data_IF_555811038591
#
_entry.id   IF_555811038591
#
_cell.length_a   1.000
_cell.length_b   1.000
_cell.length_c   1.000
_cell.angle_alpha   90.00
_cell.angle_beta   90.00
_cell.angle_gamma   90.00
#
_symmetry.space_group_name_H-M   'P 1'
#
loop_
_entity.id
_entity.type
_entity.pdbx_description
1 polymer ?
#
# COMPACT_ATOMS: atom_id res chain seq x y z
N UNK A 1 -15.41 -20.23 36.30
CA UNK A 1 -15.51 -18.72 36.16
C UNK A 1 -14.06 -18.29 35.62
N UNK A 2 -14.27 -17.99 34.14
CA UNK A 2 -12.43 -16.89 33.97
C UNK A 2 -12.23 -16.08 34.96
N UNK A 3 -11.03 -16.12 35.48
CA UNK A 3 -10.41 -14.54 36.55
C UNK A 3 -10.54 -13.07 35.90
N UNK A 4 -10.92 -12.54 36.44
CA UNK A 4 -11.21 -11.16 35.89
C UNK A 4 -10.08 -10.88 35.24
N UNK A 5 -8.91 -11.14 36.57
CA UNK A 5 -7.50 -10.86 35.64
C UNK A 5 -6.82 -11.33 34.05
N UNK A 6 -7.30 -12.17 34.15
CA UNK A 6 -6.73 -12.61 32.40
C UNK A 6 -8.06 -11.96 31.73
N UNK A 7 -9.43 -11.92 32.00
CA UNK A 7 -10.04 -11.10 30.55
C UNK A 7 -9.16 -9.53 30.67
N UNK A 8 -8.94 -8.99 31.68
CA UNK A 8 -8.48 -7.67 31.63
C UNK A 8 -6.97 -7.60 30.98
N UNK A 9 -6.39 -8.85 31.08
CA UNK A 9 -5.20 -9.01 30.79
C UNK A 9 -5.53 -8.91 29.17
N UNK A 10 -6.69 -9.94 28.41
CA UNK A 10 -6.88 -10.02 27.01
C UNK A 10 -7.35 -9.01 26.22
N UNK A 11 -8.12 -7.92 27.00
CA UNK A 11 -8.59 -6.65 26.49
C UNK A 11 -7.82 -5.50 26.90
N UNK A 12 -6.75 -5.51 27.78
CA UNK A 12 -5.66 -4.75 27.48
C UNK A 12 -5.30 -4.97 25.99
N UNK A 13 -4.52 -5.86 26.54
CA UNK A 13 -3.79 -6.45 24.98
C UNK A 13 -3.99 -6.20 23.74
N UNK A 14 -5.28 -6.25 23.20
CA UNK A 14 -6.15 -6.13 22.70
C UNK A 14 -6.07 -4.40 22.50
N UNK A 15 -6.37 -3.59 23.25
CA UNK A 15 -6.37 -2.08 23.30
C UNK A 15 -4.85 -1.90 23.14
N UNK A 16 -3.98 -2.27 23.43
CA UNK A 16 -2.80 -1.84 23.54
C UNK A 16 -2.09 -1.94 22.15
N UNK A 17 -2.62 -3.43 21.41
CA UNK A 17 -2.17 -3.31 19.99
C UNK A 17 -2.85 -2.29 18.68
N UNK A 18 -4.47 -1.94 18.91
CA UNK A 18 -4.94 -0.87 18.49
C UNK A 18 -4.60 0.28 18.72
N UNK A 19 -3.93 0.49 19.88
CA UNK A 19 -3.39 1.77 20.24
C UNK A 19 -2.07 2.25 19.31
N UNK A 20 -0.91 1.19 19.21
CA UNK A 20 -0.05 0.96 18.61
C UNK A 20 -0.66 0.89 17.04
N UNK A 21 -0.99 0.08 16.88
CA UNK A 21 -1.17 -0.20 14.99
C UNK A 21 -2.75 -0.08 14.88
N UNK A 22 -3.61 1.24 15.12
CA UNK A 22 -5.11 1.83 14.66
C UNK A 22 -5.11 1.16 13.47
N UNK A 23 -6.29 0.33 13.81
CA UNK A 23 -7.01 0.03 12.73
C UNK A 23 -7.81 1.15 12.12
N UNK A 24 -8.42 0.89 10.87
CA UNK A 24 -9.15 2.10 9.94
C UNK A 24 -10.03 2.55 11.13
N UNK A 25 -11.41 2.12 12.07
CA UNK A 25 -12.05 2.29 12.27
C UNK A 25 -11.77 2.66 13.78
N UNK A 26 -10.62 2.26 15.14
CA UNK A 26 -10.00 3.02 15.58
C UNK A 26 -9.34 4.39 15.53
N UNK A 27 -8.81 4.73 13.94
CA UNK A 27 -8.63 5.42 13.45
C UNK A 27 -9.83 7.09 13.45
N UNK A 28 -10.93 6.14 12.78
CA UNK A 28 -12.03 6.83 12.49
C UNK A 28 -12.72 7.43 14.07
N UNK A 29 -12.73 6.71 14.90
CA UNK A 29 -12.95 6.82 16.29
C UNK A 29 -12.00 8.52 17.09
N UNK A 30 -11.34 8.14 16.45
CA UNK A 30 -10.31 9.41 16.77
C UNK A 30 -9.57 9.30 18.25
N UNK A 31 -9.29 7.43 18.57
CA UNK A 31 -8.48 7.16 19.30
C UNK A 31 -6.42 7.00 18.66
N UNK A 32 -6.62 7.79 18.69
CA UNK A 32 -4.65 7.64 18.16
C UNK A 32 -3.95 8.86 19.20
N UNK A 33 -3.16 8.38 18.80
CA UNK A 33 -1.71 9.26 19.93
C UNK A 33 -2.27 10.79 19.07
N UNK A 34 -2.16 11.00 17.55
CA UNK A 34 -2.31 12.04 16.48
C UNK A 34 -3.81 12.84 17.63
N UNK A 35 -4.71 12.47 17.44
CA UNK A 35 -6.14 12.76 18.18
C UNK A 35 -5.87 13.96 19.69
N UNK A 36 -5.29 12.76 20.47
CA UNK A 36 -4.90 13.22 21.95
C UNK A 36 -3.63 14.37 22.16
N UNK A 37 -2.83 14.08 21.31
CA UNK A 37 -1.67 15.19 21.37
C UNK A 37 -2.55 16.38 19.88
N UNK A 38 -3.49 16.73 19.57
CA UNK A 38 -3.68 17.16 18.56
C UNK A 38 -3.34 18.94 18.71
N UNK A 39 -3.99 19.54 19.50
CA UNK A 39 -3.44 20.73 20.10
C UNK A 39 -1.76 21.44 20.35
N UNK A 40 -1.14 20.31 21.01
CA UNK A 40 -0.02 20.10 21.20
C UNK A 40 1.04 20.12 19.61
N UNK A 41 0.49 18.85 18.62
CA UNK A 41 0.91 18.97 17.55
C UNK A 41 1.13 20.09 16.21
N UNK A 42 -0.02 20.46 16.48
CA UNK A 42 -0.55 21.76 15.60
C UNK A 42 -0.29 21.05 14.24
N UNK A 43 -0.65 22.38 13.32
CA UNK A 43 -1.31 21.69 11.42
C UNK A 43 0.04 20.93 10.85
N UNK A 44 -0.06 19.68 10.30
CA UNK A 44 1.16 19.53 9.46
C UNK A 44 1.15 19.94 8.22
N UNK A 45 0.21 20.49 8.11
CA UNK A 45 0.35 21.25 6.68
C UNK A 45 0.42 22.54 6.77
N UNK A 46 0.63 23.48 8.08
CA UNK A 46 1.13 24.33 8.15
C UNK A 46 2.33 24.36 8.46
N UNK A 47 3.12 22.88 9.03
CA UNK A 47 4.53 23.02 9.85
C UNK A 47 5.00 21.38 9.71
N UNK A 48 5.05 21.01 8.15
CA UNK A 48 5.25 19.44 8.34
C UNK A 48 6.52 18.75 9.63
N UNK A 49 7.36 19.00 8.57
CA UNK A 49 8.35 18.98 9.77
C UNK A 49 8.53 18.54 11.52
N UNK A 50 8.16 20.22 11.70
CA UNK A 50 7.86 20.13 13.24
C UNK A 50 6.97 19.84 13.70
N UNK A 51 5.98 19.45 12.81
CA UNK A 51 4.74 18.69 13.80
C UNK A 51 5.25 16.95 13.88
N UNK A 52 6.46 16.61 12.45
CA UNK A 52 6.47 14.90 12.82
C UNK A 52 7.54 15.62 13.78
N UNK A 53 8.08 16.17 13.92
CA UNK A 53 9.27 16.34 15.33
C UNK A 53 8.60 15.98 16.70
N UNK A 54 7.70 16.46 17.06
CA UNK A 54 6.41 16.65 17.91
C UNK A 54 5.95 15.19 18.23
N UNK A 55 4.96 15.01 16.72
CA UNK A 55 4.43 13.42 16.39
C UNK A 55 5.58 12.50 16.98
N UNK A 56 6.33 12.24 16.26
CA UNK A 56 7.35 10.84 16.63
C UNK A 56 7.76 10.78 18.28
N UNK A 57 8.24 11.88 18.72
CA UNK A 57 8.26 12.36 20.32
C UNK A 57 7.21 11.97 21.11
N UNK A 58 5.79 12.86 20.64
CA UNK A 58 4.58 12.50 21.45
C UNK A 58 3.97 10.70 21.42
N UNK A 59 4.22 9.88 20.36
CA UNK A 59 4.09 8.83 20.21
C UNK A 59 4.95 7.71 20.83
N UNK A 60 5.99 8.22 21.33
CA UNK A 60 6.78 7.25 22.02
C UNK A 60 6.76 7.17 22.98
N UNK A 61 6.19 8.67 23.71
CA UNK A 61 5.92 8.99 25.42
C UNK A 61 4.77 8.35 25.26
N UNK A 62 3.30 8.13 24.24
CA UNK A 62 2.47 7.79 24.81
C UNK A 62 2.83 6.00 24.89
N UNK A 63 3.02 5.67 23.86
CA UNK A 63 3.37 4.15 23.90
C UNK A 63 4.38 3.51 25.10
N UNK A 64 5.36 4.27 25.26
CA UNK A 64 5.95 3.95 26.81
C UNK A 64 5.37 3.89 27.71
N UNK A 65 4.33 4.17 28.21
CA UNK A 65 2.77 4.64 29.21
C UNK A 65 2.10 3.25 29.22
N UNK A 66 2.67 2.57 28.28
CA UNK A 66 1.43 1.24 27.95
C UNK A 66 1.50 0.36 29.17
N UNK A 67 3.26 -0.02 29.32
CA UNK A 67 3.37 -0.41 30.74
C UNK A 67 2.67 -0.73 32.00
N UNK A 68 2.69 0.71 31.99
CA UNK A 68 2.56 1.32 33.28
C UNK A 68 1.23 1.32 33.43
N UNK A 69 0.40 1.49 32.22
CA UNK A 69 -1.28 1.97 32.28
C UNK A 69 -2.02 -0.01 32.61
N UNK A 70 -1.29 -1.08 31.88
CA UNK A 70 -1.72 -2.34 32.16
C UNK A 70 -1.13 -2.72 33.89
N UNK A 71 0.08 -2.06 34.42
CA UNK A 71 0.13 -2.31 35.93
C UNK A 71 -0.95 -1.48 36.92
N UNK A 72 -1.46 -0.18 36.34
CA UNK A 72 -2.10 -0.17 37.06
C UNK A 72 -3.44 -0.34 36.88
N UNK A 73 -3.94 -0.68 35.55
CA UNK A 73 -5.10 -1.46 35.65
C UNK A 73 -5.31 -2.81 36.40
N UNK A 74 -4.19 -3.65 36.19
CA UNK A 74 -4.27 -4.66 37.27
C UNK A 74 -3.89 -5.03 38.23
N UNK A 75 -3.84 -3.65 39.15
CA UNK A 75 -3.93 -3.43 40.57
C UNK A 75 -5.49 -3.64 41.17
N UNK A 76 -6.60 -3.29 39.92
CA UNK A 76 -8.53 -3.37 40.49
C UNK A 76 -7.93 -4.86 39.90
N UNK A 77 -7.82 -5.26 38.51
CA UNK A 77 -8.20 -6.62 38.30
C UNK A 77 -7.95 -7.66 39.16
N UNK A 78 -6.77 -7.31 39.40
CA UNK A 78 -6.29 -8.76 40.36
C UNK A 78 -5.96 -8.45 41.86
N UNK A 79 -6.85 -7.97 42.82
CA UNK A 79 -6.72 -7.17 43.70
C UNK A 79 -5.89 -8.05 45.07
N UNK A 80 -6.22 -9.49 44.83
CA UNK A 80 -5.41 -10.57 45.73
C UNK A 80 -4.42 -10.64 44.85
N UNK A 81 -3.57 -9.90 44.00
CA UNK A 81 -2.07 -9.93 44.14
C UNK A 81 -1.44 -8.67 44.88
N UNK A 82 -2.41 -7.92 45.38
CA UNK A 82 -1.78 -7.16 46.07
C UNK A 82 -1.09 -6.17 45.39
N UNK A 83 -1.07 -5.72 44.53
CA UNK A 83 -0.18 -4.58 43.44
C UNK A 83 -0.29 -3.11 43.76
N UNK A 84 -1.28 -3.10 44.61
CA UNK A 84 -1.57 -1.51 44.98
C UNK A 84 -0.14 -1.55 46.21
N UNK A 85 -0.10 -2.18 46.81
CA UNK A 85 0.97 -1.98 48.16
C UNK A 85 2.23 -2.98 46.97
N UNK A 86 3.28 -2.02 46.92
CA UNK A 86 4.22 -2.52 46.49
C UNK A 86 5.39 -3.57 47.46
N UNK A 87 5.19 -3.26 48.83
CA UNK A 87 6.30 -4.33 49.53
C UNK A 87 5.30 -5.49 49.41
N UNK A 88 3.98 -6.08 49.37
CA UNK A 88 3.40 -7.31 49.26
C UNK A 88 3.32 -7.56 48.19
N UNK A 89 3.79 -6.58 46.38
CA UNK A 89 3.67 -7.34 45.76
C UNK A 89 5.23 -8.80 45.54
N UNK A 90 4.83 -9.10 44.47
CA UNK A 90 5.41 -10.88 44.29
C UNK A 90 7.06 -9.86 43.52
N UNK A 91 7.99 -10.56 43.21
CA UNK A 91 9.23 -10.51 42.87
C UNK A 91 8.96 -9.91 41.19
N UNK A 92 8.27 -11.07 40.93
CA UNK A 92 7.83 -10.80 39.35
C UNK A 92 7.13 -9.34 38.76
N UNK A 93 5.86 -9.06 40.05
CA UNK A 93 5.43 -7.84 39.65
C UNK A 93 5.98 -6.76 40.10
N UNK A 94 7.22 -6.65 41.22
CA UNK A 94 8.10 -5.09 41.05
C UNK A 94 9.31 -5.21 39.62
N UNK A 95 9.36 -6.40 39.71
CA UNK A 95 10.66 -6.15 38.53
C UNK A 95 9.49 -5.30 37.21
N UNK A 96 8.66 -5.75 36.86
CA UNK A 96 7.57 -5.61 35.81
C UNK A 96 7.49 -3.87 36.06
N UNK A 97 7.28 -3.26 37.07
CA UNK A 97 6.80 -2.12 37.45
C UNK A 97 7.98 -1.49 37.34
N UNK A 98 9.15 -1.67 37.88
CA UNK A 98 10.14 -0.95 37.99
C UNK A 98 10.64 -0.77 36.31
N UNK A 99 10.75 -1.26 35.79
CA UNK A 99 10.47 -1.45 33.51
C UNK A 99 9.48 -0.69 33.12
N UNK A 100 8.31 -0.70 33.72
CA UNK A 100 6.99 -0.15 33.33
C UNK A 100 7.31 1.12 33.55
N UNK A 101 7.72 1.61 34.46
CA UNK A 101 8.62 3.19 35.00
C UNK A 101 9.62 3.53 34.65
N UNK A 102 10.80 2.63 34.30
CA UNK A 102 11.91 3.39 33.71
C UNK A 102 11.79 3.44 32.40
N UNK A 103 10.74 3.06 31.38
CA UNK A 103 10.43 3.17 29.94
C UNK A 103 10.30 4.57 29.89
N UNK A 104 9.30 4.99 30.49
CA UNK A 104 8.31 6.41 30.38
C UNK A 104 9.73 7.57 30.68
N UNK A 105 10.39 7.26 31.78
CA UNK A 105 11.35 7.66 32.66
C UNK A 105 12.46 7.98 31.36
N UNK A 106 13.00 7.08 30.64
CA UNK A 106 14.30 7.08 29.86
C UNK A 106 13.83 8.03 28.28
N UNK A 107 12.01 7.84 28.02
CA UNK A 107 11.68 8.40 26.74
C UNK A 107 11.48 9.96 27.22
N UNK A 108 11.33 9.98 28.70
CA UNK A 108 10.59 11.90 28.90
C UNK A 108 12.29 12.05 29.09
N UNK A 109 13.37 11.75 29.62
CA UNK A 109 14.93 12.23 29.36
C UNK A 109 15.10 12.10 27.73
N UNK A 110 14.77 11.54 27.00
CA UNK A 110 14.84 11.97 25.86
C UNK A 110 14.52 13.23 24.87
N UNK A 111 12.99 13.10 25.09
CA UNK A 111 12.03 13.83 24.53
C UNK A 111 12.58 15.46 25.07
N UNK A 112 13.34 15.48 26.63
CA UNK A 112 13.95 16.36 27.03
C UNK A 112 15.17 17.46 26.49
N UNK A 113 15.76 15.84 26.47
CA UNK A 113 17.06 16.38 25.64
C UNK A 113 16.84 16.49 24.27
N UNK A 114 15.95 16.41 23.12
CA UNK A 114 15.83 16.68 22.05
C UNK A 114 15.45 18.03 22.27
N UNK A 115 14.34 18.02 22.75
CA UNK A 115 13.93 19.59 22.93
C UNK A 115 14.89 20.78 23.08
N UNK A 116 16.24 20.34 24.25
CA UNK A 116 16.73 21.83 24.72
C UNK A 116 17.41 22.45 23.53
N UNK A 117 17.78 22.08 22.59
CA UNK A 117 18.49 22.34 21.30
C UNK A 117 17.96 23.00 20.31
N UNK A 118 16.58 23.09 20.53
CA UNK A 118 15.86 23.45 19.12
C UNK A 118 15.44 21.96 17.96
N UNK A 119 15.54 20.94 19.04
CA UNK A 119 15.21 19.71 17.94
C UNK A 119 16.58 19.43 17.44
N UNK A 120 17.66 19.76 17.52
CA UNK A 120 19.30 19.35 16.43
C UNK A 120 19.79 18.67 17.22
N UNK A 121 19.08 17.57 18.12
CA UNK A 121 19.52 16.31 18.11
C UNK A 121 18.69 15.04 18.14
N UNK A 122 17.46 15.69 17.60
CA UNK A 122 16.57 14.39 17.46
C UNK A 122 16.51 13.98 16.01
N UNK A 123 16.52 12.39 15.92
CA UNK A 123 16.99 11.81 15.07
C UNK A 123 16.20 12.22 13.61
N UNK A 124 15.19 12.79 13.47
CA UNK A 124 14.90 13.55 12.21
C UNK A 124 15.23 14.94 11.99
N UNK A 125 15.94 15.95 12.94
CA UNK A 125 16.89 16.67 12.43
C UNK A 125 18.33 16.41 11.76
N UNK A 126 18.66 14.98 12.34
CA UNK A 126 19.86 14.32 11.98
C UNK A 126 19.67 14.08 10.93
N UNK A 127 18.71 13.16 10.13
CA UNK A 127 18.37 12.75 8.84
C UNK A 127 18.40 13.80 8.06
N UNK A 128 17.50 15.27 8.39
CA UNK A 128 17.97 16.28 7.72
C UNK A 128 19.18 17.00 7.60
N UNK A 129 19.38 17.28 8.64
CA UNK A 129 21.49 17.15 8.24
C UNK A 129 22.14 16.63 7.27
N UNK A 130 21.77 15.55 6.83
CA UNK A 130 22.69 14.94 5.72
C UNK A 130 22.49 15.38 4.12
N UNK A 131 21.09 15.90 3.89
CA UNK A 131 20.99 16.75 2.77
C UNK A 131 20.82 18.20 2.57
N UNK A 132 21.67 18.89 4.06
CA UNK A 132 21.91 20.43 4.11
C UNK A 132 23.07 20.65 3.38
N UNK A 133 23.37 21.57 2.87
CA UNK A 133 24.94 22.06 2.29
C UNK A 133 25.43 22.75 3.47
N UNK A 134 26.85 22.64 3.19
CA UNK A 134 27.92 23.10 4.35
C UNK A 134 27.33 24.04 4.97
N UNK A 135 26.78 25.33 4.29
CA UNK A 135 26.64 26.53 5.34
C UNK A 135 25.48 26.82 5.59
N UNK A 136 24.31 25.63 5.11
CA UNK A 136 22.72 25.61 6.00
C UNK A 136 22.61 24.39 6.67
N UNK A 137 21.82 24.54 8.14
CA UNK A 137 21.37 23.96 8.87
C UNK A 137 20.21 23.16 8.01
N UNK A 138 20.02 21.44 8.99
CA UNK A 138 18.46 20.91 8.54
C UNK A 138 17.84 22.10 8.69
N UNK A 139 17.70 22.73 9.38
CA UNK A 139 16.59 23.72 9.19
C UNK A 139 16.39 24.53 7.80
N UNK A 140 16.93 24.68 7.24
CA UNK A 140 16.83 25.09 5.59
C UNK A 140 16.28 23.77 4.76
N UNK A 141 16.43 22.61 4.60
CA UNK A 141 15.81 21.24 4.14
C UNK A 141 14.56 21.39 4.99
N UNK A 142 14.43 21.85 5.84
CA UNK A 142 13.10 21.47 6.96
C UNK A 142 12.11 22.91 6.62
N UNK A 143 12.75 23.78 5.93
CA UNK A 143 11.91 25.35 5.66
C UNK A 143 11.46 24.62 4.35
N UNK A 144 12.44 23.84 3.28
CA UNK A 144 12.00 23.49 1.71
C UNK A 144 10.74 22.78 1.96
N UNK A 145 11.23 21.40 2.62
CA UNK A 145 10.06 20.54 2.60
C UNK A 145 9.05 20.78 3.16
N UNK A 146 8.61 21.87 4.36
CA UNK A 146 7.48 22.40 4.44
C UNK A 146 6.66 23.25 3.24
N UNK A 147 8.00 23.88 2.79
CA UNK A 147 7.46 25.16 1.62
C UNK A 147 6.41 24.43 0.26
N UNK A 148 7.42 22.84 0.07
CA UNK A 148 6.72 21.87 -1.14
C UNK A 148 5.43 20.88 -0.51
N UNK A 149 5.30 20.72 0.94
CA UNK A 149 4.43 20.04 1.09
C UNK A 149 3.25 20.99 1.41
N UNK A 150 2.92 22.33 1.38
CA UNK A 150 2.20 23.12 1.34
C UNK A 150 1.36 23.04 -0.35
N UNK A 151 2.14 22.56 -1.18
CA UNK A 151 1.57 22.48 -2.66
C UNK A 151 0.31 21.46 -2.75
N UNK A 152 0.18 21.49 -4.20
CA UNK A 152 -1.12 20.95 -4.52
C UNK A 152 -0.80 19.96 -5.30
N UNK A 153 0.06 20.22 -5.81
CA UNK A 153 0.39 19.01 -6.75
C UNK A 153 1.40 17.92 -6.32
N UNK A 154 1.39 18.00 -5.04
CA UNK A 154 2.07 17.13 -4.68
C UNK A 154 1.46 15.22 -4.52
N UNK A 155 2.14 14.10 -4.86
CA UNK A 155 1.52 13.13 -4.88
C UNK A 155 1.57 12.63 -3.57
N UNK A 156 0.36 11.65 -2.35
CA UNK A 156 0.35 11.09 -1.41
C UNK A 156 -0.38 10.23 -1.28
N UNK A 157 -0.37 9.11 -0.64
CA UNK A 157 -0.90 7.64 -0.45
C UNK A 157 -0.84 6.78 0.85
N UNK A 158 -1.75 6.78 1.32
CA UNK A 158 -1.61 5.94 2.46
C UNK A 158 -2.31 6.55 4.12
N UNK A 159 -2.43 6.09 4.92
CA UNK A 159 -3.11 6.63 6.28
C UNK A 159 -2.08 8.11 6.96
N UNK A 160 -2.49 8.60 7.19
CA UNK A 160 -1.64 10.01 8.25
C UNK A 160 -0.34 9.73 8.59
N UNK A 161 -0.66 8.30 9.95
CA UNK A 161 0.33 8.01 10.57
C UNK A 161 1.68 6.98 9.70
N UNK A 162 1.08 6.85 8.36
CA UNK A 162 2.29 5.86 7.46
C UNK A 162 1.79 5.82 6.24
N UNK A 163 2.23 6.98 5.75
CA UNK A 163 1.97 7.55 4.34
C UNK A 163 3.76 7.82 3.50
N UNK A 164 3.35 7.65 2.00
CA UNK A 164 4.51 7.80 1.42
C UNK A 164 4.10 9.25 0.57
N UNK A 165 4.90 10.46 0.66
CA UNK A 165 4.46 11.74 -0.32
C UNK A 165 5.97 11.85 -0.96
N UNK A 166 5.49 12.25 -2.36
CA UNK A 166 6.60 12.80 -2.62
C UNK A 166 6.21 14.37 -3.34
N UNK A 167 7.01 14.88 -3.23
CA UNK A 167 7.40 16.55 -3.39
C UNK A 167 7.97 16.86 -5.04
N UNK A 168 8.52 18.07 -5.29
CA UNK A 168 9.00 18.14 -6.46
C UNK A 168 10.54 18.00 -6.15
N UNK A 169 10.97 18.16 -5.09
CA UNK A 169 12.53 17.12 -4.50
C UNK A 169 12.53 16.46 -3.54
N UNK A 170 11.54 15.93 -2.83
CA UNK A 170 11.27 15.18 -1.78
C UNK A 170 10.70 14.21 -2.12
N UNK A 171 11.36 12.34 -1.84
CA UNK A 171 10.91 11.09 -1.50
C UNK A 171 10.46 11.19 -0.42
N UNK A 172 9.51 11.09 0.66
CA UNK A 172 9.15 11.20 2.10
C UNK A 172 8.38 9.65 2.57
N UNK A 173 8.98 8.65 3.30
CA UNK A 173 7.87 7.86 3.75
C UNK A 173 7.98 8.16 5.29
N UNK A 174 6.61 8.57 5.57
CA UNK A 174 6.02 8.67 6.87
C UNK A 174 5.88 7.32 7.95
N UNK A 175 6.93 7.12 9.00
CA UNK A 175 6.11 5.70 9.67
C UNK A 175 5.62 6.10 11.55
N UNK A 176 5.35 5.39 12.23
CA UNK A 176 4.63 5.75 13.63
C UNK A 176 5.88 6.38 13.99
N UNK A 177 7.09 6.10 14.42
CA UNK A 177 8.40 6.42 14.90
C UNK A 177 9.48 7.13 13.65
N UNK A 178 9.35 7.35 12.90
CA UNK A 178 10.64 7.65 11.59
C UNK A 178 10.25 7.85 10.30
N UNK A 179 10.95 9.26 9.88
CA UNK A 179 10.64 9.97 8.79
C UNK A 179 11.67 9.50 8.15
N UNK A 180 11.50 8.74 7.02
CA UNK A 180 12.49 8.95 6.24
C UNK A 180 12.23 9.85 4.96
N UNK A 181 13.24 10.35 4.75
CA UNK A 181 13.65 11.64 3.34
C UNK A 181 14.97 11.30 2.47
N UNK A 182 14.37 11.06 1.32
CA UNK A 182 15.59 11.07 0.27
C UNK A 182 15.17 12.37 -0.69
N UNK A 183 16.20 12.78 -1.35
CA UNK A 183 16.10 13.98 -2.34
C UNK A 183 15.69 12.93 -3.77
N UNK A 184 14.96 13.26 -4.51
CA UNK A 184 14.70 12.86 -6.10
C UNK A 184 16.06 13.17 -7.04
N UNK A 185 16.88 13.40 -6.91
CA UNK A 185 17.92 13.98 -7.93
C UNK A 185 19.11 13.07 -7.49
N UNK A 186 18.70 12.40 -6.00
CA UNK A 186 20.19 11.39 -5.89
C UNK A 186 19.60 10.10 -5.39
N UNK A 187 18.46 9.52 -5.94
CA UNK A 187 17.58 8.28 -5.63
C UNK A 187 17.93 7.29 -7.08
N UNK A 188 17.81 6.26 -6.49
CA UNK A 188 17.59 4.96 -7.91
C UNK A 188 16.36 4.44 -6.94
N UNK A 189 15.17 3.74 -7.70
CA UNK A 189 13.42 3.52 -7.64
C UNK A 189 13.87 1.74 -8.67
N UNK A 190 13.38 0.71 -7.33
CA UNK A 190 13.41 -0.37 -7.89
C UNK A 190 12.37 -0.81 -7.71
N UNK A 191 11.10 -1.36 -8.65
CA UNK A 191 10.10 -2.25 -8.02
C UNK A 191 10.56 -3.76 -7.70
N UNK A 192 10.78 -3.63 -6.38
CA UNK A 192 10.95 -5.11 -5.39
C UNK A 192 9.77 -6.48 -5.62
N UNK A 193 9.22 -5.85 -5.29
CA UNK A 193 7.77 -7.17 -5.43
C UNK A 193 6.65 -6.83 -5.60
N UNK A 194 5.70 -7.26 -5.80
CA UNK A 194 4.10 -7.11 -6.08
C UNK A 194 3.31 -8.41 -5.69
N UNK A 195 2.46 -7.83 -4.63
CA UNK A 195 1.68 -8.70 -3.93
C UNK A 195 0.24 -8.29 -4.11
N UNK A 196 -0.68 -9.50 -4.77
CA UNK A 196 -2.20 -9.00 -5.29
C UNK A 196 -2.64 -9.64 -3.90
N UNK A 197 -3.79 -9.09 -2.88
CA UNK A 197 -5.06 -9.44 -2.49
C UNK A 197 -6.10 -9.81 -2.86
N UNK A 198 -6.47 -11.05 -2.96
CA UNK A 198 -7.76 -11.38 -3.42
C UNK A 198 -8.88 -10.85 -2.79
N UNK A 199 -8.82 -10.43 -1.36
CA UNK A 199 -9.82 -10.32 -0.31
C UNK A 199 -9.41 -8.58 0.09
N UNK A 200 -10.04 -7.58 -0.52
CA UNK A 200 -9.94 -6.04 0.74
C UNK A 200 -11.30 -6.37 1.43
N UNK A 201 -11.74 -6.12 2.31
CA UNK A 201 -12.64 -5.89 3.29
C UNK A 201 -13.67 -5.02 2.36
N UNK A 202 -13.28 -3.39 1.74
CA UNK A 202 -14.38 -2.64 1.04
C UNK A 202 -14.02 -3.17 -0.55
N UNK A 203 -13.92 -4.06 -1.15
CA UNK A 203 -14.13 -4.59 -2.53
C UNK A 203 -13.36 -5.64 -2.72
N UNK A 204 -14.45 -6.55 -3.37
CA UNK A 204 -14.54 -7.93 -3.89
C UNK A 204 -13.21 -7.70 -5.61
N UNK A 205 -12.48 -6.48 -5.63
CA UNK A 205 -11.70 -6.87 -6.47
C UNK A 205 -10.09 -6.94 -6.20
N UNK A 206 -9.47 -8.22 -6.91
CA UNK A 206 -8.28 -8.32 -6.58
C UNK A 206 -7.05 -6.79 -6.18
N UNK A 207 -6.83 -6.56 -5.24
CA UNK A 207 -5.83 -5.13 -5.09
C UNK A 207 -4.10 -5.83 -5.42
N UNK A 208 -3.81 -5.19 -6.26
CA UNK A 208 -2.27 -5.66 -6.27
C UNK A 208 -1.15 -4.14 -5.69
N UNK A 209 -0.79 -4.99 -4.33
CA UNK A 209 0.24 -3.77 -3.65
C UNK A 209 1.67 -4.05 -4.66
N UNK A 210 2.29 -2.43 -4.76
CA UNK A 210 4.01 -2.90 -5.81
C UNK A 210 4.48 -2.29 -4.15
N UNK A 211 5.62 -2.72 -3.99
CA UNK A 211 6.92 -2.30 -2.87
C UNK A 211 7.92 -1.98 -3.67
N UNK A 212 8.32 -0.73 -3.32
CA UNK A 212 9.41 -0.07 -4.35
C UNK A 212 10.59 0.06 -3.77
N UNK A 213 11.92 0.11 -3.94
CA UNK A 213 13.15 0.46 -2.97
C UNK A 213 13.22 1.34 -3.84
N UNK A 214 13.46 2.25 -2.54
CA UNK A 214 14.16 3.94 -2.73
C UNK A 214 15.58 3.85 -1.78
N UNK A 215 16.46 3.77 -2.86
CA UNK A 215 18.32 3.95 -2.74
C UNK A 215 18.65 5.16 -2.78
N UNK A 216 19.20 5.53 -1.64
CA UNK A 216 20.20 6.58 -2.61
C UNK A 216 21.61 6.33 -2.61
N UNK A 217 22.14 7.36 -3.59
CA UNK A 217 23.61 7.48 -3.83
C UNK A 217 24.12 7.72 -2.38
N UNK A 218 23.86 8.60 -1.92
CA UNK A 218 24.09 8.91 -0.80
C UNK A 218 24.28 8.40 0.50
N UNK A 219 25.85 7.55 0.74
CA UNK A 219 25.48 6.16 1.67
C UNK A 219 25.14 7.01 2.98
N UNK A 220 24.87 8.34 3.30
CA UNK A 220 24.62 8.67 4.97
C UNK A 220 23.14 7.89 5.17
N UNK A 221 22.40 8.24 3.66
CA UNK A 221 20.62 7.65 3.68
C UNK A 221 20.45 6.48 3.74
N UNK A 222 19.93 6.05 4.35
CA UNK A 222 19.53 4.48 4.70
C UNK A 222 18.15 4.21 3.73
N UNK A 223 18.67 3.03 2.58
CA UNK A 223 17.56 2.56 1.83
C UNK A 223 15.98 2.35 2.37
N UNK A 224 15.01 2.75 1.96
CA UNK A 224 13.25 2.26 2.88
C UNK A 224 12.81 1.71 1.60
N UNK A 225 11.90 1.16 1.43
CA UNK A 225 10.78 0.73 0.76
C UNK A 225 9.60 1.68 0.71
N UNK A 226 9.11 2.20 -0.17
CA UNK A 226 7.61 2.15 -0.01
C UNK A 226 6.53 1.50 -0.87
N UNK A 227 5.48 1.35 -0.03
CA UNK A 227 4.61 0.74 -0.91
C UNK A 227 3.30 1.19 -1.65
N UNK A 228 2.62 0.62 -2.19
CA UNK A 228 1.66 1.68 -2.72
C UNK A 228 0.60 0.73 -3.61
N UNK A 229 -0.55 1.25 -3.80
CA UNK A 229 -1.27 0.79 -4.75
C UNK A 229 -0.91 0.50 -6.57
N UNK A 230 -1.15 -0.70 -7.18
CA UNK A 230 -0.72 -0.96 -8.39
C UNK A 230 -1.37 0.56 -9.20
N UNK A 231 -2.82 1.06 -9.09
CA UNK A 231 -3.56 1.71 -9.70
C UNK A 231 -2.43 3.55 -9.35
N UNK A 232 -2.17 3.52 -8.33
CA UNK A 232 -1.35 4.88 -7.88
C UNK A 232 -0.27 4.98 -8.63
N UNK A 233 0.29 3.95 -9.31
CA UNK A 233 1.83 3.63 -10.13
C UNK A 233 1.75 4.94 -11.05
N UNK A 234 0.93 4.97 -11.81
CA UNK A 234 1.01 6.00 -13.07
C UNK A 234 1.11 7.75 -12.63
N UNK A 235 0.65 8.12 -11.25
CA UNK A 235 0.50 9.11 -11.02
C UNK A 235 1.70 9.29 -10.35
N UNK A 236 2.15 8.23 -9.32
CA UNK A 236 3.22 8.46 -8.72
C UNK A 236 4.60 8.50 -9.95
N UNK A 237 4.51 8.10 -10.61
CA UNK A 237 5.62 7.66 -11.94
C UNK A 237 5.56 9.07 -12.49
N UNK A 238 4.54 10.23 -13.06
CA UNK A 238 4.06 11.25 -13.27
C UNK A 238 4.87 12.31 -11.73
N UNK A 239 4.85 12.08 -10.74
CA UNK A 239 5.45 13.05 -9.77
C UNK A 239 6.87 12.83 -9.94
N UNK A 240 7.77 11.74 -10.10
CA UNK A 240 8.88 11.50 -9.79
C UNK A 240 9.53 11.75 -11.08
N UNK A 241 10.66 12.67 -10.63
CA UNK A 241 11.81 13.20 -11.87
C UNK A 241 12.86 11.60 -12.49
N UNK A 242 13.07 10.71 -11.64
CA UNK A 242 13.98 9.41 -11.52
C UNK A 242 13.03 8.15 -12.01
N UNK A 243 13.79 7.51 -13.09
CA UNK A 243 13.12 6.35 -13.79
C UNK A 243 13.18 5.64 -12.42
N UNK A 244 11.80 4.30 -12.23
CA UNK A 244 11.54 3.37 -12.04
C UNK A 244 11.88 2.09 -12.82
N UNK A 245 12.98 1.63 -12.45
CA UNK A 245 13.63 0.08 -12.67
C UNK A 245 12.70 -1.06 -12.36
N UNK A 246 12.33 -1.55 -13.18
CA UNK A 246 11.77 -3.21 -12.78
C UNK A 246 12.46 -4.25 -12.36
N UNK A 247 12.57 -4.60 -11.20
CA UNK A 247 13.09 -5.87 -10.95
C UNK A 247 12.88 -6.80 -11.48
N UNK A 248 13.54 -7.72 -12.62
CA UNK A 248 13.05 -9.14 -13.15
C UNK A 248 11.96 -9.80 -12.99
N UNK A 249 11.40 -10.07 -13.44
CA UNK A 249 10.00 -11.18 -13.07
C UNK A 249 8.74 -9.96 -12.32
N UNK A 250 8.69 -8.78 -12.25
CA UNK A 250 7.39 -7.95 -11.51
C UNK A 250 6.97 -7.53 -12.68
N UNK A 251 5.29 -7.81 -12.33
CA UNK A 251 4.31 -7.96 -13.58
C UNK A 251 3.72 -6.78 -12.70
N UNK A 252 3.43 -5.49 -13.14
CA UNK A 252 2.56 -4.07 -12.93
C UNK A 252 1.30 -4.23 -13.30
N UNK A 253 -0.02 -4.47 -12.72
CA UNK A 253 -1.00 -4.34 -13.26
C UNK A 253 -1.49 -3.14 -13.30
N UNK A 254 -1.69 -2.24 -14.00
CA UNK A 254 -1.92 -0.82 -13.62
C UNK A 254 -3.33 -0.42 -13.65
N UNK A 255 -4.09 -1.61 -14.49
CA UNK A 255 -5.75 -1.18 -14.63
C UNK A 255 -6.30 -2.42 -14.33
N UNK A 256 -7.97 -2.43 -14.36
CA UNK A 256 -8.60 -3.57 -14.16
C UNK A 256 -8.31 -4.46 -15.31
N UNK A 257 -8.17 -3.57 -16.31
CA UNK A 257 -8.56 -4.19 -18.01
C UNK A 257 -6.79 -4.92 -18.37
N UNK A 258 -6.04 -4.93 -17.37
CA UNK A 258 -4.60 -5.23 -17.82
C UNK A 258 -4.52 -6.57 -17.29
N UNK A 259 -5.43 -6.59 -15.69
CA UNK A 259 -5.46 -8.01 -14.89
C UNK A 259 -6.11 -8.94 -16.05
N UNK A 260 -7.67 -8.51 -15.92
CA UNK A 260 -8.59 -9.38 -17.27
C UNK A 260 -7.76 -10.15 -18.33
N UNK A 261 -6.95 -9.11 -18.84
CA UNK A 261 -6.24 -9.75 -20.61
C UNK A 261 -5.32 -10.69 -19.81
N UNK A 262 -5.07 -10.44 -18.75
CA UNK A 262 -3.89 -11.56 -18.08
C UNK A 262 -4.85 -12.96 -18.16
N UNK A 263 -5.80 -13.09 -17.03
CA UNK A 263 -6.69 -13.94 -17.27
C UNK A 263 -7.32 -14.37 -17.76
N UNK A 264 -7.78 -13.70 -19.18
CA UNK A 264 -8.57 -14.00 -20.14
C UNK A 264 -7.13 -14.54 -21.28
N UNK A 265 -6.23 -14.45 -21.20
CA UNK A 265 -5.41 -15.20 -21.98
C UNK A 265 -4.80 -16.41 -21.62
N UNK A 266 -4.62 -16.83 -20.15
CA UNK A 266 -4.49 -17.58 -19.47
C UNK A 266 -5.37 -19.20 -19.74
N UNK A 267 -6.70 -18.57 -19.62
CA UNK A 267 -8.16 -19.63 -19.76
C UNK A 267 -8.21 -19.52 -21.08
N UNK A 268 -7.94 -18.48 -22.17
CA UNK A 268 -8.34 -19.06 -23.80
C UNK A 268 -6.57 -20.23 -24.00
N UNK A 269 -5.74 -20.18 -23.32
CA UNK A 269 -4.70 -21.00 -23.86
C UNK A 269 -4.90 -22.79 -23.52
N UNK A 270 -6.06 -22.62 -22.64
CA UNK A 270 -6.54 -23.94 -22.05
C UNK A 270 -7.74 -24.48 -22.78
N UNK A 271 -8.46 -23.56 -23.23
CA UNK A 271 -9.03 -24.07 -24.70
C UNK A 271 -8.73 -24.67 -25.77
N UNK A 272 -10.00 -25.36 -26.68
CA UNK A 272 -9.77 -25.90 -27.96
C UNK A 272 -8.68 -25.09 -28.70
N UNK A 273 -7.62 -25.93 -29.63
CA UNK A 273 -7.41 -24.96 -30.71
C UNK A 273 -7.80 -25.02 -31.83
N UNK A 274 -7.74 -24.02 -33.29
CA UNK A 274 -8.20 -24.45 -34.42
C UNK A 274 -6.94 -24.34 -35.12
N UNK A 275 -7.08 -25.44 -35.92
CA UNK A 275 -6.34 -25.71 -36.93
C UNK A 275 -6.55 -24.95 -38.65
N UNK A 276 -5.66 -24.18 -38.79
CA UNK A 276 -6.16 -23.03 -40.24
C UNK A 276 -6.09 -24.25 -41.26
N UNK A 277 -6.91 -24.11 -42.43
CA UNK A 277 -6.91 -24.80 -43.58
C UNK A 277 -5.84 -24.38 -44.54
N UNK A 278 -5.29 -25.82 -45.04
CA UNK A 278 -3.79 -25.11 -45.89
C UNK A 278 -4.03 -23.87 -46.79
N UNK A 279 -5.71 -24.07 -47.30
CA UNK A 279 -5.64 -22.89 -48.51
C UNK A 279 -5.69 -21.63 -47.76
N UNK A 280 -5.97 -21.16 -46.38
CA UNK A 280 -6.24 -20.03 -45.29
C UNK A 280 -5.18 -18.96 -45.63
N UNK A 281 -4.69 -17.89 -45.77
CA UNK A 281 -3.43 -17.64 -45.30
C UNK A 281 -3.91 -16.55 -44.61
N UNK A 282 -3.11 -16.17 -43.11
CA UNK A 282 -3.37 -15.51 -41.90
C UNK A 282 -2.85 -13.74 -41.74
N UNK A 283 -4.19 -12.87 -41.88
CA UNK A 283 -4.18 -11.83 -42.15
C UNK A 283 -3.17 -11.13 -41.02
N UNK A 284 -2.75 -9.76 -40.93
CA UNK A 284 -2.08 -8.99 -40.30
C UNK A 284 -3.85 -8.69 -38.96
N UNK A 285 -3.47 -8.54 -37.91
CA UNK A 285 -4.74 -8.49 -36.79
C UNK A 285 -5.40 -7.01 -36.90
N UNK A 286 -6.75 -7.10 -37.57
CA UNK A 286 -7.15 -5.61 -38.13
C UNK A 286 -7.12 -4.76 -36.76
N UNK A 287 -7.21 -5.17 -35.27
CA UNK A 287 -7.23 -4.35 -34.04
C UNK A 287 -5.47 -3.46 -34.50
N UNK A 288 -4.81 -4.28 -33.74
CA UNK A 288 -3.07 -3.40 -33.54
C UNK A 288 -2.27 -3.30 -35.21
N UNK A 289 -2.55 -4.01 -36.38
CA UNK A 289 -1.99 -4.14 -37.43
C UNK A 289 -0.60 -4.18 -37.37
N UNK A 290 0.02 -5.34 -35.90
CA UNK A 290 1.41 -5.53 -35.51
C UNK A 290 1.39 -6.44 -35.54
N UNK A 291 0.44 -7.33 -35.34
CA UNK A 291 0.81 -9.08 -35.19
C UNK A 291 0.03 -9.87 -36.05
N UNK A 292 0.15 -10.97 -36.20
CA UNK A 292 -0.47 -11.90 -37.25
C UNK A 292 -2.00 -12.16 -36.18
N UNK A 293 -3.07 -12.68 -37.14
CA UNK A 293 -4.04 -13.02 -36.61
C UNK A 293 -4.53 -14.30 -36.29
N UNK A 294 -4.32 -14.38 -34.91
CA UNK A 294 -3.73 -15.94 -34.17
C UNK A 294 -5.32 -16.59 -32.88
N UNK A 295 -6.08 -15.91 -33.39
CA UNK A 295 -7.43 -16.61 -32.67
C UNK A 295 -8.35 -16.47 -33.44
N UNK A 296 -9.77 -17.90 -33.42
CA UNK A 296 -10.63 -18.04 -34.19
C UNK A 296 -12.25 -18.17 -32.79
N UNK A 297 -13.37 -17.42 -33.38
CA UNK A 297 -14.36 -17.65 -32.50
C UNK A 297 -14.89 -19.06 -32.97
N UNK A 298 -15.43 -20.02 -32.35
CA UNK A 298 -15.87 -20.69 -32.39
C UNK A 298 -17.02 -21.56 -31.32
N UNK A 299 -18.14 -21.69 -31.45
CA UNK A 299 -18.80 -21.79 -30.71
C UNK A 299 -19.04 -23.78 -29.88
N UNK A 300 -17.88 -23.28 -28.99
CA UNK A 300 -17.73 -24.49 -27.79
C UNK A 300 -18.09 -24.39 -26.21
N UNK A 301 -18.47 -23.37 -26.03
CA UNK A 301 -19.48 -23.65 -24.21
C UNK A 301 -20.67 -24.12 -24.10
N UNK A 302 -21.70 -24.58 -25.16
CA UNK A 302 -22.70 -24.91 -24.96
C UNK A 302 -23.26 -25.84 -26.24
N UNK A 303 -23.95 -26.48 -26.18
CA UNK A 303 -24.70 -26.99 -27.06
C UNK A 303 -25.25 -26.71 -28.82
N UNK A 304 -24.93 -26.94 -29.52
CA UNK A 304 -25.08 -26.14 -30.81
C UNK A 304 -26.24 -24.99 -30.97
N UNK A 305 -27.28 -25.72 -30.34
CA UNK A 305 -28.32 -24.87 -30.12
C UNK A 305 -29.29 -24.25 -28.99
N UNK A 306 -28.31 -24.58 -27.91
CA UNK A 306 -28.41 -23.66 -26.54
C UNK A 306 -27.86 -22.49 -26.55
N UNK A 307 -28.52 -21.56 -25.36
CA UNK A 307 -28.19 -20.35 -25.07
C UNK A 307 -27.70 -19.42 -25.67
N UNK A 308 -27.45 -18.29 -26.02
CA UNK A 308 -27.07 -16.95 -25.94
C UNK A 308 -25.69 -16.69 -27.31
N UNK A 309 -24.63 -17.87 -27.12
CA UNK A 309 -23.94 -17.75 -27.66
C UNK A 309 -23.91 -18.13 -29.29
N UNK A 310 -23.43 -17.88 -30.38
CA UNK A 310 -23.89 -17.93 -31.51
C UNK A 310 -22.31 -18.40 -32.52
N UNK A 311 -23.05 -19.40 -32.68
CA UNK A 311 -21.45 -19.95 -34.31
C UNK A 311 -20.79 -18.88 -34.89
N UNK A 312 -19.54 -18.04 -34.97
CA UNK A 312 -19.29 -17.78 -35.70
C UNK A 312 -18.37 -18.01 -37.03
N UNK A 313 -19.02 -16.88 -37.91
CA UNK A 313 -18.73 -17.91 -39.71
C UNK A 313 -17.48 -16.52 -40.08
N UNK A 314 -16.38 -15.48 -39.05
CA UNK A 314 -15.87 -14.54 -39.92
C UNK A 314 -14.46 -15.37 -39.96
N UNK A 315 -13.70 -14.84 -40.62
CA UNK A 315 -12.07 -15.35 -40.60
C UNK A 315 -11.79 -15.22 -39.48
N UNK A 316 -10.15 -15.65 -39.16
CA UNK A 316 -9.38 -15.42 -38.42
C UNK A 316 -9.05 -14.27 -38.73
N UNK A 317 -9.04 -12.60 -37.73
CA UNK A 317 -8.81 -11.35 -38.21
C UNK A 317 -8.09 -10.87 -36.80
N UNK A 318 -8.07 -11.29 -35.69
CA UNK A 318 -7.88 -10.69 -34.13
C UNK A 318 -6.72 -11.45 -34.19
N UNK A 319 -5.82 -10.40 -33.15
CA UNK A 319 -5.15 -11.71 -32.07
C UNK A 319 -5.70 -11.36 -30.95
N UNK A 320 -5.17 -12.24 -30.10
CA UNK A 320 -5.32 -12.38 -28.39
C UNK A 320 -5.75 -11.73 -27.81
N UNK A 321 -4.34 -10.55 -27.75
CA UNK A 321 -4.54 -9.17 -27.28
C UNK A 321 -5.70 -8.22 -27.31
N UNK A 322 -5.71 -8.05 -28.49
CA UNK A 322 -6.92 -7.12 -29.21
C UNK A 322 -8.48 -7.84 -29.07
N UNK A 323 -8.27 -9.11 -29.34
CA UNK A 323 -9.89 -9.77 -28.91
C UNK A 323 -10.11 -9.53 -27.41
N UNK A 324 -9.28 -9.60 -26.12
CA UNK A 324 -9.19 -9.59 -25.13
C UNK A 324 -9.72 -8.11 -24.47
N UNK A 325 -8.45 -7.24 -25.48
CA UNK A 325 -9.12 -5.98 -25.03
C UNK A 325 -10.64 -5.16 -25.56
N UNK A 326 -11.15 -5.81 -26.29
CA UNK A 326 -12.51 -5.78 -26.82
C UNK A 326 -13.38 -6.22 -25.71
N UNK A 327 -13.27 -7.71 -25.43
CA UNK A 327 -13.75 -8.08 -24.50
C UNK A 327 -14.03 -7.29 -23.52
N UNK A 328 -12.93 -7.24 -23.03
CA UNK A 328 -13.12 -6.01 -21.53
C UNK A 328 -14.04 -5.18 -21.86
N UNK A 329 -13.36 -4.19 -22.89
CA UNK A 329 -14.39 -2.87 -23.12
C UNK A 329 -15.87 -2.91 -23.35
N UNK A 330 -16.59 -3.75 -23.45
CA UNK A 330 -17.60 -4.38 -23.34
C UNK A 330 -18.42 -4.97 -22.27
N UNK A 331 -17.49 -4.67 -21.35
CA UNK A 331 -17.88 -5.11 -20.08
C UNK A 331 -18.16 -4.22 -19.08
N UNK A 332 -19.28 -4.32 -18.15
CA UNK A 332 -20.23 -3.24 -17.22
C UNK A 332 -18.83 -3.13 -16.24
N UNK A 333 -18.23 -2.08 -15.79
CA UNK A 333 -17.63 -1.21 -15.51
C UNK A 333 -17.45 -1.45 -13.47
N UNK A 334 -18.69 -1.47 -13.51
CA UNK A 334 -19.50 -1.28 -11.97
C UNK A 334 -19.62 -2.66 -11.35
N UNK A 335 -19.12 -3.79 -12.04
CA UNK A 335 -19.61 -5.17 -12.30
C UNK A 335 -18.32 -6.20 -12.41
N UNK A 336 -17.15 -5.76 -12.08
CA UNK A 336 -16.06 -6.67 -12.54
C UNK A 336 -15.93 -8.26 -11.79
N UNK A 337 -16.81 -8.42 -11.15
CA UNK A 337 -16.47 -10.26 -10.87
C UNK A 337 -18.04 -11.02 -12.04
N UNK A 338 -18.61 -10.43 -12.79
CA UNK A 338 -19.42 -10.98 -13.95
C UNK A 338 -18.47 -10.71 -15.57
N UNK A 339 -17.52 -10.44 -15.39
CA UNK A 339 -16.92 -10.16 -16.84
C UNK A 339 -16.21 -11.40 -17.07
N UNK A 340 -16.04 -12.69 -16.60
CA UNK A 340 -15.69 -14.00 -17.41
C UNK A 340 -16.78 -14.70 -17.57
N UNK A 341 -17.83 -14.66 -16.99
CA UNK A 341 -18.97 -15.25 -17.46
C UNK A 341 -19.63 -14.49 -18.53
N UNK A 342 -19.89 -13.09 -18.37
CA UNK A 342 -20.25 -12.46 -19.27
C UNK A 342 -20.17 -13.64 -20.67
N UNK A 343 -21.02 -12.46 -22.10
CA UNK A 343 -20.84 -13.10 -23.53
C UNK A 343 -20.95 -11.59 -23.85
N UNK A 344 -19.83 -11.48 -25.13
CA UNK A 344 -19.81 -10.05 -26.18
C UNK A 344 -20.14 -10.09 -27.40
N UNK A 345 -20.19 -9.44 -28.39
CA UNK A 345 -20.63 -9.49 -29.65
C UNK A 345 -19.53 -9.51 -30.33
N UNK A 346 -18.97 -10.68 -31.36
CA UNK A 346 -17.90 -10.16 -32.28
C UNK A 346 -17.98 -9.21 -32.93
N UNK A 347 -16.45 -8.60 -32.71
CA UNK A 347 -16.29 -7.46 -33.76
C UNK A 347 -17.34 -7.05 -34.76
N UNK A 348 -16.97 -7.92 -35.82
CA UNK A 348 -16.75 -8.07 -37.20
C UNK A 348 -18.57 -8.27 -37.28
N UNK A 349 -19.41 -9.39 -36.92
CA UNK A 349 -20.38 -10.13 -37.30
C UNK A 349 -21.40 -9.82 -36.31
N UNK A 350 -20.73 -9.38 -34.88
CA UNK A 350 -21.34 -9.66 -34.04
C UNK A 350 -22.24 -10.33 -33.25
N UNK A 351 -21.99 -11.43 -34.24
CA UNK A 351 -22.18 -13.04 -33.28
C UNK A 351 -21.86 -13.24 -31.69
N UNK A 352 -22.41 -13.26 -30.89
CA UNK A 352 -22.20 -13.14 -29.51
C UNK A 352 -21.36 -14.67 -29.23
N UNK A 353 -20.58 -13.89 -28.36
CA UNK A 353 -19.55 -15.40 -28.07
C UNK A 353 -19.16 -14.74 -26.32
N UNK A 354 -19.26 -16.01 -26.07
CA UNK A 354 -18.10 -16.22 -24.29
C UNK A 354 -17.00 -16.38 -24.30
N UNK A 355 -15.52 -16.28 -23.61
CA UNK A 355 -14.52 -16.95 -23.61
C UNK A 355 -14.30 -18.07 -23.77
N UNK A 356 -14.72 -18.87 -23.02
CA UNK A 356 -15.03 -20.15 -23.87
C UNK A 356 -14.70 -21.02 -25.65
N UNK A 357 -15.17 -19.68 -26.19
CA UNK A 357 -15.60 -20.03 -27.65
C UNK A 357 -13.97 -19.73 -28.52
N UNK A 358 -13.07 -18.82 -27.37
CA UNK A 358 -12.50 -18.42 -28.15
C UNK A 358 -11.01 -19.49 -28.22
N UNK A 359 -10.69 -19.95 -29.75
CA UNK A 359 -9.49 -20.96 -30.22
C UNK A 359 -8.32 -20.13 -30.54
N UNK A 360 -6.84 -20.44 -29.62
CA UNK A 360 -5.99 -20.37 -30.39
C UNK A 360 -5.60 -20.87 -31.57
N UNK A 361 -4.65 -20.42 -32.55
CA UNK A 361 -4.71 -20.72 -33.78
C UNK A 361 -3.54 -21.53 -33.56
N UNK A 362 -2.97 -22.80 -34.27
CA UNK A 362 -2.17 -23.67 -34.26
C UNK A 362 -1.74 -24.02 -36.12
#
# INVERSE_FOLDING_TARGET
MESPAVTFTLAYLVFAVCFVFPPDEVRSAGLTVQSLLSAWLGSEDAAFVQYHLRRSTGTLLAHSLLPLGYYLGMCFAAPEKHLCFFYLASKEWKTFFFFAVLLPAITSALAYYWSRKGWNNHPLARTLAVHALPQSGWRAVASSINTEFRRIDKFATGAPGARVIVTDTWVIKVTTYCLHVAQQQDIHLTVTDSRQHELTPDSNVPVQFLTIRVASVNPYVKAFDIRLNSTEYGELREKLRAPISNAANVVIHQSLSDLFLETFTSLVEINQTYHVPSTQELEPCIGCMQTIANIKLIKNCQEPNEGECQQCYCRPMWCLTCMGKWFASRQDQQHPETWLSSQVPCPTCRAKFCILDVCLIR
#
